data_IF_854029784524
#
_entry.id   IF_854029784524
#
_cell.length_a   1.000
_cell.length_b   1.000
_cell.length_c   1.000
_cell.angle_alpha   90.00
_cell.angle_beta   90.00
_cell.angle_gamma   90.00
#
_symmetry.space_group_name_H-M   'P 1'
#
loop_
_entity.id
_entity.type
_entity.pdbx_description
1 polymer ?
#
# COMPACT_ATOMS: atom_id res chain seq x y z
N UNK A 1 6.37 1.34 7.96
CA UNK A 1 5.30 2.52 7.82
C UNK A 1 3.76 2.01 8.00
N UNK A 2 2.77 2.41 8.25
CA UNK A 2 1.52 2.21 8.24
C UNK A 2 1.33 2.40 6.66
N UNK A 3 0.28 1.25 5.94
CA UNK A 3 0.32 1.34 4.58
C UNK A 3 0.03 3.04 3.97
N UNK A 4 -1.02 3.55 4.25
CA UNK A 4 -1.76 4.79 4.66
C UNK A 4 -0.58 5.72 4.57
N UNK A 5 0.36 5.66 5.59
CA UNK A 5 1.82 6.95 5.43
C UNK A 5 2.76 6.08 4.13
N UNK A 6 2.62 5.00 3.60
CA UNK A 6 3.84 4.85 2.50
C UNK A 6 3.15 4.95 1.48
N UNK A 7 1.72 5.10 1.17
CA UNK A 7 0.62 5.72 0.47
C UNK A 7 1.02 6.87 0.01
N UNK A 8 0.79 8.15 1.03
CA UNK A 8 0.88 9.41 1.52
C UNK A 8 2.41 9.63 0.59
N UNK A 9 3.72 9.13 1.16
CA UNK A 9 4.45 9.31 0.79
C UNK A 9 4.88 9.07 -0.83
N UNK A 10 4.47 7.79 -0.96
CA UNK A 10 4.09 7.50 -3.01
C UNK A 10 3.79 8.76 -3.42
N UNK A 11 2.71 9.40 -3.18
CA UNK A 11 1.58 10.76 -3.51
C UNK A 11 3.04 11.99 -3.68
N UNK A 12 3.32 11.67 -2.67
CA UNK A 12 4.50 13.30 -2.37
C UNK A 12 5.49 13.01 -3.62
N UNK A 13 6.30 12.15 -3.45
CA UNK A 13 7.50 11.70 -4.64
C UNK A 13 6.98 12.07 -5.83
N UNK A 14 5.66 11.17 -6.04
CA UNK A 14 5.17 11.36 -7.34
C UNK A 14 4.81 12.51 -8.32
N UNK A 15 4.06 13.36 -7.14
CA UNK A 15 3.73 15.34 -7.13
C UNK A 15 4.90 15.70 -7.77
N UNK A 16 6.03 15.38 -6.66
CA UNK A 16 7.64 16.01 -6.89
C UNK A 16 8.15 16.26 -7.88
N UNK A 17 8.23 14.58 -8.73
CA UNK A 17 8.71 13.94 -10.38
C UNK A 17 7.91 15.03 -11.12
N UNK A 18 6.58 15.02 -11.17
CA UNK A 18 5.92 15.18 -12.61
C UNK A 18 5.84 16.97 -12.10
N UNK A 19 6.24 17.83 -11.46
CA UNK A 19 6.56 19.10 -11.20
C UNK A 19 7.85 19.72 -11.42
N UNK A 20 9.01 18.83 -11.12
CA UNK A 20 9.93 19.05 -11.91
C UNK A 20 10.11 18.20 -13.13
N UNK A 21 9.92 17.70 -13.40
CA UNK A 21 9.31 17.30 -15.14
C UNK A 21 9.55 18.12 -16.33
N UNK A 22 8.56 19.02 -15.78
CA UNK A 22 8.21 19.89 -16.26
C UNK A 22 9.64 21.07 -16.71
N UNK A 23 9.83 21.28 -15.83
CA UNK A 23 11.08 22.18 -15.38
C UNK A 23 12.09 21.64 -15.93
N UNK A 24 12.54 20.48 -15.73
CA UNK A 24 13.65 19.62 -16.44
C UNK A 24 13.87 19.72 -18.07
N UNK A 25 12.41 19.38 -18.75
CA UNK A 25 12.16 19.55 -19.78
C UNK A 25 12.42 20.66 -20.38
N UNK A 26 12.40 22.28 -19.79
CA UNK A 26 12.70 22.82 -20.29
C UNK A 26 14.36 23.39 -19.95
N UNK A 27 15.08 22.89 -19.90
CA UNK A 27 16.74 22.40 -19.70
C UNK A 27 17.28 22.52 -18.35
N UNK A 28 16.26 23.20 -17.37
CA UNK A 28 16.53 22.94 -15.34
C UNK A 28 17.28 22.27 -15.14
N UNK A 29 18.70 22.12 -15.38
CA UNK A 29 19.77 20.96 -14.98
C UNK A 29 19.41 20.88 -12.92
N UNK A 30 19.43 21.63 -12.13
CA UNK A 30 18.60 21.46 -10.84
C UNK A 30 17.56 21.05 -10.60
N UNK A 31 16.99 21.04 -11.60
CA UNK A 31 15.33 20.33 -11.68
C UNK A 31 15.29 19.04 -12.18
N UNK A 32 16.26 18.44 -13.20
CA UNK A 32 16.97 17.20 -13.89
C UNK A 32 17.44 16.40 -12.49
N UNK A 33 18.36 16.90 -11.49
CA UNK A 33 18.90 16.45 -10.44
C UNK A 33 17.86 16.22 -9.60
N UNK A 34 16.88 17.12 -9.07
CA UNK A 34 15.98 16.59 -7.97
C UNK A 34 14.85 15.72 -8.78
N UNK A 35 14.52 15.69 -9.95
CA UNK A 35 14.01 14.26 -10.10
C UNK A 35 14.77 12.80 -10.52
N UNK A 36 16.06 13.04 -10.10
CA UNK A 36 17.07 11.73 -10.03
C UNK A 36 16.80 11.52 -8.68
N UNK A 37 16.73 12.22 -7.72
CA UNK A 37 16.57 12.01 -6.08
C UNK A 37 15.93 11.52 -5.63
N UNK A 38 14.60 12.21 -6.41
CA UNK A 38 12.68 11.98 -5.88
C UNK A 38 12.91 10.21 -6.41
N UNK A 39 13.07 9.73 -7.57
CA UNK A 39 12.73 8.76 -8.29
C UNK A 39 13.74 7.92 -7.54
N UNK A 40 14.93 8.07 -7.08
CA UNK A 40 15.56 6.96 -6.43
C UNK A 40 15.01 6.74 -4.88
N UNK A 41 14.34 7.54 -4.43
CA UNK A 41 13.63 8.02 -3.20
C UNK A 41 12.06 7.34 -3.37
N UNK A 42 11.53 7.47 -4.42
CA UNK A 42 10.58 6.63 -4.74
C UNK A 42 10.43 5.23 -4.60
N UNK A 43 11.34 5.20 -5.43
CA UNK A 43 11.83 3.48 -5.55
C UNK A 43 12.05 2.33 -4.13
N UNK A 44 13.04 3.04 -2.95
CA UNK A 44 12.75 2.89 -2.05
C UNK A 44 11.48 2.33 -1.12
N UNK A 45 11.09 3.28 -1.40
CA UNK A 45 9.14 3.81 -0.67
C UNK A 45 8.28 2.58 -1.43
N UNK A 46 8.41 2.48 -2.97
CA UNK A 46 7.57 1.65 -3.76
C UNK A 46 7.85 0.01 -3.34
N UNK A 47 8.76 -0.56 -2.86
CA UNK A 47 9.57 -1.24 -2.46
C UNK A 47 9.01 -1.40 -1.08
N UNK A 48 8.65 -0.62 -0.24
CA UNK A 48 8.15 -0.74 1.08
C UNK A 48 6.52 -1.29 1.11
N UNK A 49 6.10 -0.52 0.20
CA UNK A 49 4.71 -0.63 -0.10
C UNK A 49 4.24 -1.30 -0.35
N UNK A 50 5.09 -2.42 -1.59
CA UNK A 50 4.92 -3.83 -1.76
C UNK A 50 4.48 -4.82 -0.70
N UNK A 51 5.88 -4.71 0.17
CA UNK A 51 5.41 -5.38 1.27
C UNK A 51 4.50 -5.33 2.25
N UNK A 52 3.82 -4.09 2.47
CA UNK A 52 2.99 -3.49 2.96
C UNK A 52 1.92 -4.41 2.82
N UNK A 53 1.40 -3.87 1.63
CA UNK A 53 0.26 -4.06 0.72
C UNK A 53 0.07 -5.99 0.67
N UNK A 54 1.07 -6.37 0.89
CA UNK A 54 1.06 -8.01 0.58
C UNK A 54 0.48 -8.30 2.48
N UNK A 55 0.97 -7.94 3.05
CA UNK A 55 1.18 -8.09 4.25
C UNK A 55 -0.29 -7.70 5.01
N UNK A 56 -0.98 -6.96 4.22
CA UNK A 56 -2.35 -6.46 4.54
C UNK A 56 -3.39 -7.26 4.64
N UNK A 57 -2.92 -7.87 2.74
CA UNK A 57 -4.10 -8.56 2.29
C UNK A 57 -3.67 -10.36 2.83
N UNK A 58 -2.70 -10.41 3.38
CA UNK A 58 -2.50 -11.54 4.70
C UNK A 58 -3.02 -11.36 5.23
N UNK A 59 -3.29 -10.35 6.33
CA UNK A 59 -3.88 -10.25 7.67
C UNK A 59 -5.49 -9.89 7.44
N UNK A 60 -5.88 -9.96 5.88
CA UNK A 60 -7.75 -8.93 6.10
C UNK A 60 -7.85 -11.20 5.49
N UNK A 61 -7.46 -11.62 4.60
CA UNK A 61 -7.49 -13.26 4.47
C UNK A 61 -7.83 -13.66 5.51
N UNK A 62 -6.65 -13.91 6.78
CA UNK A 62 -6.82 -14.31 8.21
C UNK A 62 -7.78 -14.17 9.09
N UNK A 63 -8.43 -12.67 8.64
CA UNK A 63 -9.72 -12.67 9.25
C UNK A 63 -10.74 -12.63 8.85
N UNK A 64 -11.26 -12.98 7.43
CA UNK A 64 -12.55 -13.47 6.95
C UNK A 64 -12.57 -15.52 7.01
N UNK A 65 -11.12 -15.63 6.63
CA UNK A 65 -11.47 -17.25 7.22
C UNK A 65 -11.44 -17.38 8.85
N UNK A 66 -10.96 -16.81 9.94
CA UNK A 66 -11.44 -16.90 11.72
C UNK A 66 -13.20 -16.57 11.63
N UNK A 67 -13.18 -15.40 10.78
CA UNK A 67 -15.12 -15.15 10.68
C UNK A 67 -15.72 -16.45 10.03
N UNK A 68 -15.44 -16.60 9.17
CA UNK A 68 -16.09 -17.67 8.48
C UNK A 68 -16.03 -19.01 9.37
N UNK A 69 -15.22 -19.49 10.35
CA UNK A 69 -14.99 -20.70 11.22
C UNK A 69 -15.64 -20.39 12.74
N UNK A 70 -16.24 -19.11 12.76
CA UNK A 70 -16.90 -18.61 13.87
C UNK A 70 -18.58 -19.21 13.89
N UNK A 71 -18.83 -18.37 11.90
CA UNK A 71 -20.36 -18.23 11.59
C UNK A 71 -20.80 -19.61 11.76
N UNK A 72 -20.02 -20.92 10.93
CA UNK A 72 -20.02 -22.39 11.01
C UNK A 72 -20.43 -23.39 12.19
N UNK A 73 -19.57 -22.42 13.25
CA UNK A 73 -19.25 -23.53 14.27
C UNK A 73 -21.10 -23.09 15.72
N UNK A 74 -21.45 -21.86 14.75
CA UNK A 74 -23.36 -21.16 15.78
C UNK A 74 -24.32 -21.52 14.53
N UNK A 75 -24.05 -22.12 13.06
CA UNK A 75 -24.80 -22.97 12.47
C UNK A 75 -25.34 -24.08 13.14
N UNK A 76 -23.90 -24.92 13.72
CA UNK A 76 -24.26 -26.35 13.75
C UNK A 76 -24.12 -26.70 15.27
N UNK A 77 -24.35 -25.49 16.21
CA UNK A 77 -24.77 -25.71 17.45
C UNK A 77 -26.48 -25.36 17.59
N UNK A 78 -26.79 -24.37 16.50
CA UNK A 78 -28.37 -24.10 16.26
C UNK A 78 -29.28 -25.37 15.81
N UNK A 79 -28.62 -26.11 14.86
CA UNK A 79 -29.07 -27.39 14.14
C UNK A 79 -28.93 -28.35 15.12
N UNK A 80 -28.31 -28.79 16.03
CA UNK A 80 -28.45 -29.85 17.16
C UNK A 80 -28.91 -29.41 18.01
N UNK A 81 -29.87 -28.53 18.53
CA UNK A 81 -31.06 -27.86 19.57
C UNK A 81 -32.52 -27.92 18.83
N UNK A 82 -32.29 -28.30 17.94
CA UNK A 82 -33.90 -27.91 17.36
C UNK A 82 -34.04 -29.79 16.67
N UNK A 83 -32.96 -30.34 16.66
CA UNK A 83 -33.69 -32.10 17.05
C UNK A 83 -33.59 -32.79 17.81
#
# INVERSE_FOLDING_TARGET
MALKDTIKSMHKYLECIAKDLKKADKGNKAASQRVRTCTIKLSKVSKTFRKESVSEERKTTKKTKKAAKRSAKRKVTKRKKRR
#
